data_IF_474633395858
#
_entry.id   IF_474633395858
#
_cell.length_a   1.000
_cell.length_b   1.000
_cell.length_c   1.000
_cell.angle_alpha   90.00
_cell.angle_beta   90.00
_cell.angle_gamma   90.00
#
_symmetry.space_group_name_H-M   'P 1'
#
loop_
_entity.id
_entity.type
_entity.pdbx_description
1 polymer ?
#
# COMPACT_ATOMS: atom_id res chain seq x y z
N UNK A 1 0.14 0.08 13.24
CA UNK A 1 -0.12 -0.52 11.98
C UNK A 1 0.37 0.25 10.81
N UNK A 2 0.69 0.56 9.81
CA UNK A 2 0.96 1.10 8.40
C UNK A 2 0.30 -0.12 7.16
N UNK A 3 0.40 0.68 6.56
CA UNK A 3 0.83 0.24 4.72
C UNK A 3 1.30 0.63 3.71
N UNK A 4 1.96 0.14 3.03
CA UNK A 4 2.60 1.07 1.98
C UNK A 4 1.91 2.06 1.06
N UNK A 5 0.60 1.66 1.11
CA UNK A 5 -0.61 2.90 0.55
C UNK A 5 -0.55 4.13 1.01
N UNK A 6 0.50 4.39 2.27
CA UNK A 6 0.32 5.96 2.76
C UNK A 6 0.81 6.56 1.38
N UNK A 7 2.38 5.89 0.89
CA UNK A 7 2.69 6.69 -0.82
C UNK A 7 1.66 7.00 -1.65
N UNK A 8 0.31 6.35 -1.44
CA UNK A 8 -0.71 6.12 -3.02
C UNK A 8 0.03 5.83 -4.19
N UNK A 9 -0.39 6.55 -5.07
CA UNK A 9 -0.03 6.43 -6.52
C UNK A 9 1.55 7.15 -6.94
N UNK A 10 2.31 7.65 -5.73
CA UNK A 10 3.42 8.34 -5.78
C UNK A 10 4.42 8.24 -6.73
N UNK A 11 4.59 6.73 -7.31
CA UNK A 11 5.31 6.50 -8.83
C UNK A 11 4.57 7.00 -9.93
N UNK A 12 3.12 6.96 -10.31
CA UNK A 12 2.44 7.27 -11.31
C UNK A 12 1.84 8.65 -11.73
N UNK A 13 1.64 9.18 -10.37
CA UNK A 13 1.03 10.58 -10.62
C UNK A 13 2.39 11.90 -9.89
N UNK A 14 3.56 11.13 -9.61
CA UNK A 14 3.96 12.29 -8.96
C UNK A 14 5.85 11.88 -9.69
N UNK A 15 5.69 10.89 -10.60
CA UNK A 15 6.53 10.14 -11.23
C UNK A 15 8.19 9.94 -10.54
N UNK A 16 7.73 9.32 -9.12
CA UNK A 16 8.72 9.09 -7.84
C UNK A 16 9.19 8.23 -8.21
N UNK A 17 10.46 7.49 -8.75
CA UNK A 17 11.25 5.93 -8.87
C UNK A 17 11.34 5.44 -8.33
N UNK A 18 11.69 5.90 -6.78
CA UNK A 18 12.12 5.06 -5.30
C UNK A 18 11.34 6.14 -4.71
N UNK A 19 10.99 5.58 -3.31
CA UNK A 19 11.03 6.00 -1.65
C UNK A 19 11.46 5.49 -0.66
N UNK A 20 11.94 6.14 0.09
CA UNK A 20 13.10 5.50 0.94
C UNK A 20 12.24 5.07 2.43
N UNK A 21 12.58 4.40 3.11
CA UNK A 21 11.79 4.11 4.04
C UNK A 21 11.12 5.39 5.34
N UNK A 22 12.64 6.36 5.69
CA UNK A 22 12.53 7.41 5.95
C UNK A 22 11.95 8.49 5.73
N UNK A 23 11.74 8.54 4.58
CA UNK A 23 11.33 9.61 3.68
C UNK A 23 10.13 10.78 4.51
N UNK A 24 9.80 11.76 4.45
CA UNK A 24 8.85 12.33 4.82
C UNK A 24 7.13 12.14 3.71
N UNK A 25 6.16 11.99 4.30
CA UNK A 25 5.11 10.89 3.65
C UNK A 25 4.35 12.63 3.25
N UNK A 26 4.78 14.10 3.43
CA UNK A 26 3.97 14.61 3.14
C UNK A 26 4.49 15.42 1.07
N UNK A 27 5.21 15.16 1.05
CA UNK A 27 5.97 15.16 -0.37
C UNK A 27 5.59 14.19 -1.27
N UNK A 28 4.37 13.23 -0.91
CA UNK A 28 3.77 12.68 -1.62
C UNK A 28 1.82 12.60 -1.39
N UNK A 29 1.31 13.72 -0.79
CA UNK A 29 0.47 14.06 -0.57
C UNK A 29 -0.38 14.39 -1.89
N UNK A 30 -0.03 15.18 -2.87
CA UNK A 30 -0.63 14.90 -4.12
C UNK A 30 -1.12 13.93 -4.75
N UNK A 31 -0.19 12.46 -4.57
CA UNK A 31 -0.65 11.36 -5.35
C UNK A 31 -1.68 10.56 -4.36
N UNK A 32 -1.87 10.98 -3.24
CA UNK A 32 -2.86 10.36 -1.91
C UNK A 32 -4.31 10.76 -2.71
N UNK A 33 -4.41 11.70 -3.27
CA UNK A 33 -5.93 12.29 -3.96
C UNK A 33 -6.73 11.74 -4.76
N UNK A 34 -5.87 10.48 -5.45
CA UNK A 34 -6.33 10.19 -6.49
C UNK A 34 -6.36 8.55 -6.62
N UNK A 35 -5.84 8.10 -5.05
CA UNK A 35 -6.28 6.99 -4.56
C UNK A 35 -7.29 6.51 -4.10
N UNK A 36 -7.67 5.54 -4.37
CA UNK A 36 -8.84 4.34 -3.23
C UNK A 36 -8.96 4.05 -1.73
N UNK A 37 -9.41 5.93 -1.44
CA UNK A 37 -9.99 6.30 0.20
C UNK A 37 -9.09 5.46 1.35
N UNK A 38 -8.59 4.29 1.21
CA UNK A 38 -7.63 3.51 2.73
C UNK A 38 -6.80 4.26 2.85
N UNK A 39 -6.16 4.24 1.78
CA UNK A 39 -4.36 5.45 1.75
C UNK A 39 -4.43 6.48 2.47
N UNK A 40 -5.85 7.47 2.57
CA UNK A 40 -5.89 8.77 3.33
C UNK A 40 -6.23 8.17 4.81
N UNK A 41 -6.97 7.44 5.26
CA UNK A 41 -6.93 6.97 6.44
C UNK A 41 -5.73 6.36 7.12
N UNK A 42 -4.56 5.40 6.30
CA UNK A 42 -3.67 5.04 6.76
C UNK A 42 -2.04 6.32 6.56
N UNK A 43 -2.57 6.85 5.65
CA UNK A 43 -1.28 8.70 5.68
C UNK A 43 -2.00 9.09 7.09
N UNK A 44 -3.38 9.86 7.73
CA UNK A 44 -3.42 10.50 8.67
C UNK A 44 -3.04 9.61 10.01
N UNK A 45 -3.13 8.13 10.03
CA UNK A 45 -2.48 7.31 11.23
C UNK A 45 -1.50 6.99 11.55
N UNK A 46 -0.30 7.57 10.69
CA UNK A 46 0.86 7.46 10.24
C UNK A 46 1.40 8.66 10.71
N UNK A 47 1.04 9.91 10.10
CA UNK A 47 1.30 11.32 10.68
C UNK A 47 0.69 10.97 11.85
N UNK A 48 0.10 10.53 13.01
CA UNK A 48 0.28 10.58 14.20
C UNK A 48 1.30 9.49 14.87
N UNK A 49 1.52 9.06 14.15
CA UNK A 49 2.96 7.82 15.11
C UNK A 49 3.68 8.75 14.56
N UNK A 50 4.30 9.51 13.56
CA UNK A 50 5.45 10.25 13.73
C UNK A 50 5.11 11.14 14.60
N UNK A 51 4.12 11.78 14.40
CA UNK A 51 4.42 13.21 16.09
C UNK A 51 4.55 12.30 17.13
N UNK A 52 4.05 11.39 17.24
CA UNK A 52 3.99 10.65 18.72
C UNK A 52 5.30 10.16 18.84
N UNK A 53 6.04 9.41 18.22
CA UNK A 53 7.46 9.97 18.21
C UNK A 53 8.38 10.77 18.08
N UNK A 54 7.99 11.96 17.41
CA UNK A 54 8.92 13.10 18.03
C UNK A 54 8.60 13.65 19.39
N UNK A 55 7.53 13.13 20.33
CA UNK A 55 7.20 13.21 21.46
C UNK A 55 8.05 12.06 22.42
N UNK A 56 9.39 11.51 22.22
CA UNK A 56 10.01 10.67 22.60
C UNK A 56 9.12 9.25 22.81
N UNK A 57 7.87 9.00 22.06
CA UNK A 57 7.54 7.60 22.25
C UNK A 57 8.66 6.24 21.84
N UNK A 58 8.53 5.37 22.06
CA UNK A 58 9.09 4.58 21.20
C UNK A 58 8.57 4.06 20.03
N UNK A 59 7.84 4.05 19.47
CA UNK A 59 7.20 3.97 17.73
C UNK A 59 8.40 3.00 16.77
N UNK A 60 8.26 1.97 15.92
CA UNK A 60 8.06 1.54 14.90
C UNK A 60 6.77 1.34 14.12
N UNK A 61 7.46 1.58 12.68
CA UNK A 61 6.49 1.96 11.91
C UNK A 61 6.22 0.65 10.80
N UNK A 62 5.65 -0.32 10.75
CA UNK A 62 5.56 -1.32 9.37
C UNK A 62 5.05 -1.01 8.65
N UNK A 63 5.44 -0.83 7.08
CA UNK A 63 4.76 -0.70 5.97
C UNK A 63 4.51 -2.18 4.85
N UNK A 64 3.90 -3.05 4.94
CA UNK A 64 3.61 -4.19 4.28
C UNK A 64 3.59 -3.64 2.73
N UNK A 65 3.35 -4.15 1.85
CA UNK A 65 3.36 -4.03 0.77
C UNK A 65 2.09 -4.99 0.53
N UNK A 66 1.39 -5.94 -0.47
CA UNK A 66 0.60 -6.77 -0.22
C UNK A 66 0.81 -8.29 -0.01
N UNK A 67 0.35 -8.29 0.78
CA UNK A 67 -0.14 -9.52 1.53
C UNK A 67 -0.73 -10.73 0.90
N UNK A 68 0.28 -12.00 0.30
CA UNK A 68 -0.43 -13.02 -0.25
C UNK A 68 -0.49 -14.57 0.21
N UNK A 69 -1.08 -14.99 -0.34
CA UNK A 69 -0.72 -16.64 0.20
C UNK A 69 0.32 -16.77 0.79
N UNK A 70 -0.28 -17.90 2.11
CA UNK A 70 1.57 -18.30 2.83
C UNK A 70 2.06 -19.40 1.89
N UNK A 71 3.35 -19.26 2.14
CA UNK A 71 4.14 -19.35 1.37
C UNK A 71 4.24 -21.42 1.35
N UNK A 72 3.91 -21.85 2.40
CA UNK A 72 4.48 -23.28 2.98
C UNK A 72 2.78 -24.07 2.31
N UNK A 73 1.83 -23.08 2.83
CA UNK A 73 0.34 -23.68 2.52
C UNK A 73 -0.41 -23.47 1.42
N UNK A 74 -0.23 -22.18 0.80
CA UNK A 74 -1.15 -21.57 -0.64
C UNK A 74 -2.02 -20.84 0.64
N UNK A 75 -2.49 -20.75 1.48
CA UNK A 75 -3.58 -20.51 2.18
C UNK A 75 -3.67 -18.93 2.01
N UNK A 76 -4.67 -18.56 1.42
CA UNK A 76 -5.02 -17.18 1.21
C UNK A 76 -6.27 -16.70 1.16
N UNK A 77 -6.79 -15.19 1.42
CA UNK A 77 -8.67 -15.18 1.28
C UNK A 77 -8.62 -14.74 -0.37
N UNK A 78 -9.71 -15.82 -0.83
CA UNK A 78 -9.24 -15.53 -2.51
C UNK A 78 -10.65 -14.05 -2.79
N UNK A 79 -11.25 -13.65 -2.12
CA UNK A 79 -11.61 -12.34 -1.76
C UNK A 79 -11.53 -11.04 -1.78
N UNK A 80 -9.41 -11.44 -1.57
CA UNK A 80 -8.76 -10.30 -1.61
C UNK A 80 -8.74 -9.89 -2.49
N UNK A 81 -7.73 -8.48 -3.18
CA UNK A 81 -8.36 -7.49 -4.30
C UNK A 81 -7.14 -8.10 -4.89
N UNK A 82 -5.77 -9.33 -4.42
CA UNK A 82 -4.80 -9.71 -5.30
C UNK A 82 -5.18 -11.06 -6.12
N UNK A 83 -5.62 -12.00 -5.13
CA UNK A 83 -5.94 -12.96 -6.11
C UNK A 83 -7.15 -13.31 -6.49
N UNK A 84 -8.43 -12.41 -5.99
CA UNK A 84 -9.56 -12.18 -7.33
C UNK A 84 -9.50 -12.28 -8.61
N UNK A 85 -8.71 -11.58 -9.25
CA UNK A 85 -8.74 -10.48 -10.90
C UNK A 85 -7.98 -12.37 -11.25
N UNK A 86 -7.23 -12.92 -10.86
CA UNK A 86 -5.95 -14.16 -11.11
C UNK A 86 -7.64 -15.23 -11.41
N UNK A 87 -8.42 -15.24 -10.24
CA UNK A 87 -9.40 -16.34 -9.90
C UNK A 87 -10.51 -15.97 -11.50
N UNK A 88 -10.48 -14.64 -11.79
CA UNK A 88 -11.44 -14.44 -12.84
C UNK A 88 -11.17 -14.36 -14.29
N UNK A 89 -9.56 -13.93 -14.36
CA UNK A 89 -8.95 -14.72 -15.34
C UNK A 89 -9.08 -15.97 -15.93
N UNK A 90 -8.93 -16.81 -14.80
CA UNK A 90 -8.81 -18.78 -15.27
C UNK A 90 -10.27 -18.98 -15.53
N UNK A 91 -11.20 -17.88 -15.29
CA UNK A 91 -12.78 -18.60 -15.78
C UNK A 91 -13.04 -18.30 -16.51
N UNK A 92 -12.70 -16.78 -17.12
CA UNK A 92 -12.93 -16.65 -18.95
C UNK A 92 -11.54 -16.97 -19.65
N UNK A 93 -10.66 -17.50 -19.06
CA UNK A 93 -9.62 -17.96 -20.05
C UNK A 93 -8.75 -16.99 -20.52
N UNK A 94 -9.03 -16.12 -20.14
CA UNK A 94 -8.07 -14.90 -20.56
C UNK A 94 -7.64 -13.90 -19.31
N UNK A 95 -6.15 -12.72 -19.95
CA UNK A 95 -6.00 -12.36 -19.00
C UNK A 95 -5.54 -10.74 -19.78
N UNK A 96 -5.75 -10.01 -18.52
CA UNK A 96 -5.49 -8.31 -19.43
C UNK A 96 -3.90 -8.07 -19.82
N UNK A 97 -4.60 -7.50 -21.49
CA UNK A 97 -2.92 -6.83 -21.56
C UNK A 97 -2.76 -5.01 -20.67
N UNK A 98 -1.67 -5.63 -20.14
CA UNK A 98 -1.15 -4.13 -19.10
C UNK A 98 -0.14 -3.83 -20.52
N UNK A 99 -0.46 -2.75 -21.06
CA UNK A 99 0.60 -1.85 -21.83
C UNK A 99 1.38 -0.98 -21.28
#
# INVERSE_FOLDING_TARGET
MSSIDVWGLTGFILGTPRVLEDEPLFSHLQALRYDLGNSTSQWTKEQMFWRKRDLGLPIAIYRPGYVIGDSKTGALNPNDFFPRPIVGCIQIGAFPDFQ
#
